data_IF_732688898739
#
_entry.id   IF_732688898739
#
_cell.length_a   1.000
_cell.length_b   1.000
_cell.length_c   1.000
_cell.angle_alpha   90.00
_cell.angle_beta   90.00
_cell.angle_gamma   90.00
#
_symmetry.space_group_name_H-M   'P 1'
#
loop_
_entity.id
_entity.type
_entity.pdbx_description
1 polymer ?
#
# COMPACT_ATOMS: atom_id res chain seq x y z
N UNK A 1 11.48 16.38 -14.28
CA UNK A 1 11.67 15.03 -14.50
C UNK A 1 9.97 14.19 -14.81
N UNK A 2 9.80 13.95 -15.85
CA UNK A 2 8.56 13.61 -16.46
C UNK A 2 8.67 11.74 -15.93
N UNK A 3 7.50 11.40 -15.13
CA UNK A 3 7.61 10.05 -14.25
C UNK A 3 7.69 8.77 -15.41
N UNK A 4 8.46 7.51 -14.91
CA UNK A 4 8.12 6.72 -15.95
C UNK A 4 7.18 6.33 -16.46
N UNK A 5 6.93 5.69 -17.64
CA UNK A 5 5.85 5.34 -18.22
C UNK A 5 5.67 4.10 -18.34
N UNK A 6 4.99 3.16 -17.93
CA UNK A 6 4.68 1.95 -18.21
C UNK A 6 3.82 1.80 -19.26
N UNK A 7 4.34 1.05 -20.29
CA UNK A 7 3.34 0.54 -21.39
C UNK A 7 4.09 -1.06 -21.69
N UNK A 8 3.21 -2.09 -21.42
CA UNK A 8 3.54 -3.43 -21.31
C UNK A 8 4.13 -3.32 -19.83
N UNK A 9 5.00 -4.77 -20.15
CA UNK A 9 6.20 -5.41 -19.67
C UNK A 9 7.71 -4.55 -19.38
N UNK A 10 7.64 -3.76 -19.92
CA UNK A 10 8.42 -2.33 -19.78
C UNK A 10 8.78 -1.23 -19.34
N UNK A 11 9.91 -0.79 -18.29
CA UNK A 11 9.69 0.49 -17.78
C UNK A 11 10.52 1.18 -18.27
N UNK A 12 9.89 2.04 -18.63
CA UNK A 12 10.64 3.28 -19.77
C UNK A 12 11.00 4.27 -18.73
N UNK A 13 12.54 4.46 -19.19
CA UNK A 13 13.02 6.05 -17.75
C UNK A 13 13.27 6.55 -19.16
N UNK A 14 13.08 8.05 -18.67
CA UNK A 14 14.00 9.32 -19.34
C UNK A 14 15.26 9.31 -19.70
N UNK A 15 15.57 9.18 -20.39
CA UNK A 15 17.32 9.62 -20.30
C UNK A 15 17.48 11.29 -20.06
N UNK A 16 18.24 12.17 -19.59
CA UNK A 16 18.68 13.32 -19.76
C UNK A 16 18.12 14.13 -21.20
N UNK A 17 18.14 15.45 -20.98
CA UNK A 17 17.68 16.60 -21.73
C UNK A 17 17.97 16.12 -23.13
N UNK A 18 17.62 15.16 -23.95
CA UNK A 18 17.44 14.45 -25.30
C UNK A 18 15.62 13.96 -25.13
N UNK A 19 14.98 13.53 -24.38
CA UNK A 19 13.64 13.21 -24.81
C UNK A 19 13.82 11.77 -25.17
N UNK A 20 14.82 11.17 -25.70
CA UNK A 20 14.62 9.53 -25.86
C UNK A 20 14.55 8.92 -24.93
N UNK A 21 13.74 7.61 -24.93
CA UNK A 21 13.60 6.95 -24.02
C UNK A 21 14.53 5.82 -24.60
N UNK A 22 15.44 5.22 -23.45
CA UNK A 22 16.25 4.25 -24.08
C UNK A 22 15.89 2.49 -23.40
N UNK A 23 15.77 1.93 -24.05
CA UNK A 23 15.45 0.56 -23.63
C UNK A 23 16.18 0.15 -22.79
N UNK A 24 16.04 -0.11 -21.31
CA UNK A 24 17.18 -1.22 -20.66
C UNK A 24 16.26 -2.63 -20.30
N UNK A 25 17.26 -3.35 -20.69
CA UNK A 25 16.94 -5.15 -20.32
C UNK A 25 16.74 -4.67 -18.87
N UNK A 26 15.29 -5.35 -18.35
CA UNK A 26 15.04 -5.59 -17.17
C UNK A 26 15.86 -6.71 -16.47
N UNK A 27 16.59 -6.88 -15.40
CA UNK A 27 17.29 -7.99 -14.77
C UNK A 27 16.57 -8.76 -14.13
N UNK A 28 16.57 -10.06 -14.09
CA UNK A 28 15.95 -11.48 -13.59
C UNK A 28 14.75 -10.55 -12.39
N UNK A 29 16.08 -9.81 -11.53
CA UNK A 29 15.32 -9.53 -10.02
C UNK A 29 14.36 -8.50 -10.29
N UNK A 30 14.40 -7.13 -11.20
CA UNK A 30 13.50 -6.34 -11.61
C UNK A 30 12.18 -6.83 -12.25
N UNK A 31 12.13 -7.82 -13.09
CA UNK A 31 11.40 -8.66 -13.56
C UNK A 31 10.62 -9.22 -12.31
N UNK A 32 11.15 -9.71 -11.79
CA UNK A 32 10.48 -10.47 -10.23
C UNK A 32 9.49 -10.08 -9.59
N UNK A 33 10.33 -8.18 -9.46
CA UNK A 33 9.76 -7.31 -8.46
C UNK A 33 8.49 -6.67 -8.94
N UNK A 34 8.58 -6.32 -10.32
CA UNK A 34 6.83 -6.03 -11.21
C UNK A 34 6.11 -7.52 -11.17
N UNK A 35 6.30 -8.22 -11.11
CA UNK A 35 5.32 -9.35 -11.38
C UNK A 35 4.56 -9.47 -9.45
N UNK A 36 5.35 -9.49 -8.71
CA UNK A 36 5.29 -9.68 -7.09
C UNK A 36 3.83 -8.94 -7.42
N UNK A 37 2.58 -8.67 -6.47
CA UNK A 37 1.45 -7.87 -6.21
C UNK A 37 1.77 -6.77 -5.11
N UNK A 38 2.90 -7.23 -4.03
CA UNK A 38 3.11 -6.78 -2.83
C UNK A 38 4.32 -5.57 -3.48
N UNK A 39 4.70 -6.37 -4.16
CA UNK A 39 6.48 -4.97 -4.79
C UNK A 39 5.77 -3.91 -5.57
N UNK A 40 4.30 -4.30 -6.47
CA UNK A 40 3.28 -3.33 -7.39
C UNK A 40 2.88 -1.83 -6.01
N UNK A 41 2.17 -2.84 -5.36
CA UNK A 41 1.48 -1.55 -3.65
C UNK A 41 2.66 -1.04 -3.78
N UNK A 42 4.12 -1.53 -3.21
CA UNK A 42 4.97 -0.75 -2.57
C UNK A 42 5.56 0.27 -3.44
N UNK A 43 5.33 -0.09 -4.84
CA UNK A 43 5.77 1.13 -6.10
C UNK A 43 4.62 2.45 -6.06
N UNK A 44 3.30 1.73 -6.00
CA UNK A 44 2.00 2.93 -5.39
C UNK A 44 2.29 3.90 -3.80
N UNK A 45 2.36 2.71 -2.97
CA UNK A 45 2.30 3.71 -1.60
C UNK A 45 3.55 3.27 -1.02
N UNK A 46 4.41 2.75 -1.18
CA UNK A 46 5.60 2.35 -0.38
C UNK A 46 6.54 3.48 0.49
N UNK A 47 6.19 4.84 0.10
CA UNK A 47 7.04 5.78 0.58
C UNK A 47 6.01 6.36 2.04
N UNK A 48 6.61 6.99 2.71
CA UNK A 48 6.21 6.90 4.22
C UNK A 48 5.28 7.39 4.17
N UNK A 49 5.41 8.92 3.39
CA UNK A 49 3.86 9.84 3.38
C UNK A 49 2.58 9.11 2.68
N UNK A 50 2.51 8.38 2.14
CA UNK A 50 1.39 7.85 1.28
C UNK A 50 0.51 7.04 2.16
N UNK A 51 1.41 6.24 3.11
CA UNK A 51 0.32 5.62 4.02
C UNK A 51 -0.15 6.83 5.14
N UNK A 52 0.66 7.26 5.77
CA UNK A 52 0.14 8.21 6.27
C UNK A 52 -1.15 9.25 5.98
N UNK A 53 -1.07 9.61 4.81
CA UNK A 53 -1.82 10.69 4.29
C UNK A 53 -3.16 10.22 3.87
N UNK A 54 -3.55 8.49 3.36
CA UNK A 54 -4.52 7.72 3.24
C UNK A 54 -4.67 7.32 4.41
N UNK A 55 -4.13 7.38 6.13
CA UNK A 55 -4.45 7.30 7.28
C UNK A 55 -5.67 8.20 7.20
N UNK A 56 -4.82 9.49 7.28
CA UNK A 56 -5.34 10.88 8.07
C UNK A 56 -6.98 11.10 6.84
N UNK A 57 -6.81 10.70 5.20
CA UNK A 57 -8.09 10.81 4.60
C UNK A 57 -8.75 9.60 4.92
N UNK A 58 -8.85 8.75 5.21
CA UNK A 58 -9.72 8.03 6.46
C UNK A 58 -10.49 8.27 7.84
N UNK A 59 -9.41 9.17 8.58
CA UNK A 59 -10.45 9.95 9.15
C UNK A 59 -10.91 11.39 8.90
N UNK A 60 -11.32 11.59 7.75
CA UNK A 60 -12.05 12.63 7.15
C UNK A 60 -11.31 13.53 6.66
N UNK A 61 -10.37 13.49 6.49
CA UNK A 61 -9.12 14.75 6.19
C UNK A 61 -8.92 14.93 4.61
N UNK A 62 -9.56 16.33 3.95
CA UNK A 62 -9.80 16.16 2.17
C UNK A 62 -8.37 17.30 1.88
N UNK A 63 -8.10 17.97 2.96
CA UNK A 63 -8.04 19.45 2.59
C UNK A 63 -6.36 19.18 2.42
N UNK A 64 -5.68 19.71 1.76
CA UNK A 64 -4.11 20.19 1.85
C UNK A 64 -3.55 20.53 3.13
N UNK A 65 -4.12 21.65 3.62
CA UNK A 65 -3.80 22.68 4.86
C UNK A 65 -4.27 21.37 6.12
N UNK A 66 -5.23 20.39 6.06
CA UNK A 66 -5.52 19.48 6.99
C UNK A 66 -4.17 18.60 7.09
N UNK A 67 -4.05 17.97 6.02
CA UNK A 67 -3.06 16.98 5.70
C UNK A 67 -1.57 17.76 6.72
N UNK A 68 -1.38 18.78 5.94
CA UNK A 68 -0.06 19.18 6.28
C UNK A 68 -0.02 19.83 7.96
N UNK A 69 -1.26 19.95 8.30
CA UNK A 69 -1.40 20.39 9.75
C UNK A 69 -1.02 18.89 10.87
N UNK A 70 -2.05 17.82 10.04
CA UNK A 70 -1.71 16.71 10.90
C UNK A 70 -0.38 15.91 10.78
N UNK A 71 0.21 15.87 9.48
CA UNK A 71 1.54 15.47 9.34
C UNK A 71 2.77 16.42 9.68
N UNK A 72 2.88 17.43 9.75
CA UNK A 72 3.94 18.38 9.88
C UNK A 72 5.02 18.31 8.64
N UNK A 73 4.63 17.58 7.75
CA UNK A 73 5.41 17.76 6.33
C UNK A 73 5.48 18.71 5.64
N UNK A 74 6.81 19.30 5.17
CA UNK A 74 6.84 20.14 4.11
C UNK A 74 5.92 20.00 3.24
N UNK A 75 5.30 21.49 2.41
CA UNK A 75 4.44 21.33 1.91
C UNK A 75 4.91 20.84 0.29
N UNK A 76 5.94 21.03 -0.34
CA UNK A 76 6.67 20.33 -1.15
C UNK A 76 6.44 18.73 -1.42
N UNK A 77 6.57 18.34 -0.44
CA UNK A 77 6.96 16.92 0.08
C UNK A 77 4.89 16.41 -0.05
N UNK A 78 4.08 17.29 0.38
CA UNK A 78 2.91 16.59 0.62
C UNK A 78 2.40 16.92 -1.02
N UNK A 79 2.78 18.06 -1.57
CA UNK A 79 2.14 18.27 -2.74
C UNK A 79 2.66 16.91 -4.00
N UNK A 80 4.03 16.43 -3.53
CA UNK A 80 4.21 15.52 -4.52
C UNK A 80 3.95 14.02 -4.23
N UNK A 81 3.29 13.78 -2.76
CA UNK A 81 2.65 13.04 -2.54
C UNK A 81 1.20 12.55 -3.18
N UNK A 82 0.66 13.90 -2.85
CA UNK A 82 -0.81 13.95 -3.05
C UNK A 82 -1.15 13.92 -4.72
N UNK A 83 -0.13 14.42 -5.58
CA UNK A 83 -0.33 14.57 -7.10
C UNK A 83 -0.37 12.86 -7.39
N UNK A 84 1.05 12.66 -6.73
CA UNK A 84 1.09 11.07 -6.94
C UNK A 84 0.00 9.87 -6.44
N UNK A 85 -0.65 10.42 -5.46
CA UNK A 85 -1.48 9.39 -5.09
C UNK A 85 -3.18 9.26 -5.74
N UNK A 86 -3.51 10.64 -6.58
CA UNK A 86 -3.85 10.75 -7.47
C UNK A 86 -4.08 10.66 -9.18
N UNK A 87 -2.57 10.51 -9.29
CA UNK A 87 -2.29 9.94 -10.58
C UNK A 87 -2.56 8.42 -10.37
N UNK A 88 -2.22 7.63 -9.39
CA UNK A 88 -2.53 6.45 -9.19
C UNK A 88 -3.95 6.18 -9.22
N UNK A 89 -4.53 6.54 -8.94
CA UNK A 89 -6.00 6.83 -8.93
C UNK A 89 -6.72 6.78 -7.57
N UNK A 90 -5.61 6.53 -6.35
CA UNK A 90 -6.29 6.29 -5.00
C UNK A 90 -7.35 7.76 -4.49
N UNK A 91 -7.05 9.12 -5.02
CA UNK A 91 -7.60 10.35 -5.04
C UNK A 91 -8.18 10.90 -6.08
N UNK A 92 -9.05 11.37 -5.65
CA UNK A 92 -9.19 12.63 -6.80
C UNK A 92 -9.15 14.24 -6.80
N UNK A 93 -9.31 14.89 -7.22
CA UNK A 93 -9.18 16.26 -6.73
C UNK A 93 -10.73 16.86 -7.19
N UNK A 94 -11.56 17.55 -6.18
CA UNK A 94 -12.52 18.04 -6.56
C UNK A 94 -12.66 19.24 -5.91
N UNK A 95 -12.59 20.67 -7.01
CA UNK A 95 -12.52 21.89 -6.96
C UNK A 95 -13.84 22.50 -6.09
N UNK A 96 -13.38 23.51 -4.65
CA UNK A 96 -14.20 23.85 -3.82
C UNK A 96 -14.26 25.16 -3.91
N UNK A 97 -12.73 25.94 -4.25
CA UNK A 97 -13.17 27.36 -4.47
C UNK A 97 -12.13 27.59 -5.72
N UNK A 98 -12.75 28.43 -6.59
CA UNK A 98 -12.65 29.22 -7.70
C UNK A 98 -10.72 30.21 -7.61
N UNK A 99 -11.49 30.95 -6.80
CA UNK A 99 -10.56 32.07 -6.41
C UNK A 99 -10.14 32.51 -4.93
N UNK A 100 -8.71 31.94 -5.35
CA UNK A 100 -7.96 31.17 -5.43
C UNK A 100 -7.93 30.02 -5.82
N UNK A 101 -8.26 29.13 -6.61
CA UNK A 101 -8.27 27.68 -7.03
C UNK A 101 -8.07 26.42 -5.70
N UNK A 102 -8.71 25.88 -4.81
CA UNK A 102 -8.47 25.20 -4.23
C UNK A 102 -9.26 23.75 -4.00
N UNK A 103 -8.75 23.15 -4.02
CA UNK A 103 -8.99 21.44 -3.86
C UNK A 103 -9.63 20.63 -3.06
N UNK A 104 -10.48 19.59 -2.64
CA UNK A 104 -10.80 18.59 -2.23
C UNK A 104 -9.69 17.09 -2.52
N UNK A 105 -8.97 16.96 -1.95
CA UNK A 105 -8.12 15.16 -2.07
C UNK A 105 -9.31 14.51 -1.88
N UNK A 106 -10.47 13.56 -2.55
CA UNK A 106 -10.95 12.72 -2.09
C UNK A 106 -10.84 11.27 -2.48
N UNK A 107 -11.26 10.11 -1.93
CA UNK A 107 -10.42 8.49 -1.91
C UNK A 107 -11.89 8.60 -3.09
N UNK A 108 -11.05 7.77 -4.19
CA UNK A 108 -11.86 6.81 -5.01
C UNK A 108 -12.22 5.87 -4.47
N UNK A 109 -12.91 5.12 -5.18
CA UNK A 109 -14.19 3.83 -4.57
C UNK A 109 -12.07 2.09 -4.67
N UNK A 110 -11.47 2.87 -5.34
CA UNK A 110 -9.94 2.67 -5.45
C UNK A 110 -9.28 2.71 -4.18
N UNK A 111 -9.13 3.83 -3.60
CA UNK A 111 -8.87 4.38 -2.78
C UNK A 111 -9.29 3.79 -1.22
N UNK A 112 -10.25 3.64 -1.11
CA UNK A 112 -11.50 3.32 -0.20
C UNK A 112 -11.08 2.01 -0.20
N UNK A 113 -10.73 0.95 -0.93
CA UNK A 113 -10.30 -0.54 -1.30
C UNK A 113 -9.24 -1.02 -0.33
N UNK A 114 -8.54 0.34 -0.07
CA UNK A 114 -7.13 0.13 0.46
C UNK A 114 -7.06 0.12 2.06
N UNK A 115 -8.10 0.25 2.37
CA UNK A 115 -8.77 0.84 3.91
C UNK A 115 -8.26 -0.74 4.72
N UNK A 116 -8.65 -1.87 4.62
CA UNK A 116 -8.29 -2.99 4.97
C UNK A 116 -6.98 -3.36 5.60
N UNK A 117 -5.96 -2.55 3.77
CA UNK A 117 -4.73 -2.71 4.32
C UNK A 117 -4.30 -1.71 6.15
N UNK A 118 -4.59 -0.62 5.40
CA UNK A 118 -4.37 0.23 6.82
C UNK A 118 -4.76 -0.32 7.80
N UNK A 119 -5.93 -0.98 7.89
CA UNK A 119 -6.72 -1.39 9.45
C UNK A 119 -5.81 -2.67 10.10
N UNK A 120 -5.31 -3.73 9.17
CA UNK A 120 -4.09 -4.21 9.18
C UNK A 120 -2.94 -4.19 10.04
N UNK A 121 -2.21 -2.74 9.12
CA UNK A 121 -1.21 -2.02 10.00
C UNK A 121 -1.42 -2.05 11.66
N UNK A 122 -2.60 -1.53 11.95
CA UNK A 122 -3.20 -0.36 13.22
C UNK A 122 -3.03 -1.68 13.52
N UNK A 123 -3.81 -2.69 13.41
CA UNK A 123 -3.45 -3.84 14.43
C UNK A 123 -2.67 -4.41 14.92
N UNK A 124 -1.58 -4.75 14.02
CA UNK A 124 0.08 -5.18 14.05
C UNK A 124 0.53 -3.84 14.92
N UNK A 125 1.02 -2.95 14.35
CA UNK A 125 0.79 -1.93 15.27
C UNK A 125 0.83 -1.90 16.87
N UNK A 126 -0.69 -1.67 17.02
CA UNK A 126 -0.90 -1.43 18.36
C UNK A 126 -0.37 -2.82 19.08
N UNK A 127 -0.39 -4.01 18.49
CA UNK A 127 0.08 -5.62 19.27
C UNK A 127 1.64 -5.55 19.59
N UNK A 128 2.84 -4.99 18.84
CA UNK A 128 3.53 -5.37 18.68
C UNK A 128 4.87 -3.66 18.95
N UNK A 129 3.92 -2.57 18.62
CA UNK A 129 4.77 -1.27 19.11
C UNK A 129 3.93 -0.31 19.59
N UNK A 130 2.94 -0.97 20.31
CA UNK A 130 2.48 0.16 21.74
C UNK A 130 2.76 -0.74 23.04
N UNK A 131 3.74 -0.14 23.14
CA UNK A 131 3.85 -1.55 24.77
C UNK A 131 3.16 -0.45 25.88
N UNK A 132 3.16 0.30 25.71
CA UNK A 132 2.30 1.32 27.07
C UNK A 132 0.78 1.12 26.78
N UNK A 133 0.16 0.48 25.55
CA UNK A 133 -1.00 0.36 25.30
C UNK A 133 -1.66 1.42 23.70
N UNK A 134 -2.83 0.60 22.83
CA UNK A 134 -2.88 1.42 22.19
C UNK A 134 -3.47 3.01 21.91
N UNK A 135 -2.75 3.90 21.45
CA UNK A 135 -3.20 5.14 21.33
C UNK A 135 -4.64 5.33 20.52
N UNK A 136 -4.73 4.41 19.11
CA UNK A 136 -5.62 4.46 18.24
C UNK A 136 -6.33 3.18 18.34
N UNK A 137 -7.79 3.00 18.32
CA UNK A 137 -8.74 1.66 18.05
C UNK A 137 -9.44 1.91 16.88
N UNK A 138 -9.71 1.02 16.27
CA UNK A 138 -11.10 0.79 15.05
C UNK A 138 -12.51 0.25 15.94
N UNK A 139 -13.62 1.18 15.78
CA UNK A 139 -14.91 0.63 16.22
C UNK A 139 -15.64 0.95 15.55
N UNK A 140 -16.59 -0.69 16.07
CA UNK A 140 -17.68 -0.40 14.66
C UNK A 140 -18.63 0.64 15.23
N UNK A 141 -18.55 0.95 14.17
CA UNK A 141 -19.64 2.11 13.87
C UNK A 141 -20.99 2.60 14.47
N UNK A 142 -21.66 1.69 14.75
CA UNK A 142 -23.15 1.54 15.32
C UNK A 142 -22.83 1.32 16.92
N UNK A 143 -22.53 0.80 17.17
CA UNK A 143 -22.08 0.67 18.51
C UNK A 143 -20.99 1.42 19.52
N UNK A 144 -19.94 2.05 18.79
CA UNK A 144 -18.67 2.49 19.09
C UNK A 144 -17.82 1.20 19.98
N UNK A 145 -17.85 0.44 19.97
CA UNK A 145 -17.42 -1.14 20.60
C UNK A 145 -15.95 -1.06 19.70
N UNK A 146 -14.89 -1.51 20.08
CA UNK A 146 -13.59 -1.38 19.64
C UNK A 146 -13.73 -3.22 19.01
N UNK A 147 -12.93 -2.86 18.13
CA UNK A 147 -12.96 -4.07 17.00
C UNK A 147 -11.51 -4.37 16.80
N UNK A 148 -11.14 -5.78 16.76
CA UNK A 148 -9.60 -6.14 16.02
C UNK A 148 -10.00 -6.14 14.65
N UNK A 149 -9.15 -5.71 13.71
CA UNK A 149 -9.04 -6.40 12.46
C UNK A 149 -8.13 -7.68 12.24
N UNK A 150 -8.39 -8.57 11.77
CA UNK A 150 -8.25 -10.01 11.38
C UNK A 150 -8.38 -10.03 9.62
N UNK A 151 -7.88 -10.93 9.11
CA UNK A 151 -7.76 -11.21 7.63
C UNK A 151 -8.39 -12.38 7.61
N UNK A 152 -9.47 -12.78 6.76
CA UNK A 152 -10.20 -14.45 6.52
C UNK A 152 -9.93 -14.44 5.20
N UNK A 153 -10.25 -15.73 4.72
CA UNK A 153 -10.35 -16.07 3.51
C UNK A 153 -11.77 -15.74 3.57
N UNK A 154 -12.31 -15.30 2.36
CA UNK A 154 -13.36 -14.96 2.13
C UNK A 154 -15.06 -16.16 1.90
N UNK A 155 -14.56 -17.03 1.27
CA UNK A 155 -15.31 -18.35 1.43
C UNK A 155 -15.70 -18.96 2.67
N UNK A 156 -14.48 -19.20 3.13
CA UNK A 156 -14.57 -20.18 4.35
C UNK A 156 -14.36 -19.13 5.97
N UNK A 157 -14.27 -18.20 5.94
CA UNK A 157 -14.41 -17.16 6.74
C UNK A 157 -12.96 -17.75 7.76
N UNK A 158 -12.19 -18.75 7.75
CA UNK A 158 -10.69 -18.90 8.07
C UNK A 158 -9.89 -18.21 7.84
N UNK A 159 -9.36 -17.61 9.24
CA UNK A 159 -8.08 -16.97 9.44
C UNK A 159 -6.98 -17.65 8.76
N UNK A 160 -6.19 -16.04 7.69
CA UNK A 160 -5.36 -16.56 6.98
C UNK A 160 -3.89 -16.07 7.72
N UNK A 161 -3.64 -16.78 7.96
CA UNK A 161 -1.94 -17.16 8.64
C UNK A 161 -1.17 -18.35 8.26
N UNK A 162 0.32 -18.28 8.60
CA UNK A 162 1.28 -19.15 7.87
C UNK A 162 0.97 -20.64 8.16
N UNK A 163 0.53 -20.94 9.11
CA UNK A 163 -0.16 -22.29 9.31
C UNK A 163 -1.87 -22.93 8.07
N UNK A 164 -1.96 -21.52 7.86
CA UNK A 164 -3.45 -22.19 7.61
C UNK A 164 -3.35 -21.80 5.92
N UNK A 165 -2.67 -21.03 5.46
CA UNK A 165 -2.11 -20.86 3.47
C UNK A 165 -0.72 -20.64 3.23
N UNK A 166 -0.46 -20.85 1.90
CA UNK A 166 0.87 -21.02 1.75
C UNK A 166 1.16 -20.24 0.29
N UNK A 167 1.90 -19.20 0.09
CA UNK A 167 2.12 -18.62 -1.58
C UNK A 167 2.27 -19.75 -2.43
N UNK A 168 1.52 -19.44 -4.02
CA UNK A 168 1.11 -20.19 -5.14
C UNK A 168 1.80 -19.40 -6.49
N UNK A 169 1.92 -19.87 -7.22
CA UNK A 169 1.87 -19.44 -8.00
C UNK A 169 0.76 -19.12 -9.38
N UNK A 170 0.44 -17.84 -9.29
CA UNK A 170 -0.71 -17.62 -10.51
C UNK A 170 -0.80 -17.74 -11.39
N UNK A 171 -2.40 -18.00 -12.41
CA UNK A 171 -1.92 -18.09 -13.64
C UNK A 171 -1.39 -17.33 -14.29
N UNK A 172 -0.99 -16.25 -14.06
CA UNK A 172 0.19 -15.74 -15.24
C UNK A 172 1.44 -15.36 -14.87
N UNK A 173 1.95 -16.74 -13.68
CA UNK A 173 3.15 -16.11 -13.06
C UNK A 173 4.60 -17.10 -14.05
N UNK A 174 5.40 -16.25 -14.18
CA UNK A 174 6.97 -16.63 -15.23
C UNK A 174 7.08 -17.53 -14.49
N UNK A 175 8.09 -18.31 -15.46
CA UNK A 175 8.99 -19.78 -14.89
C UNK A 175 9.63 -19.46 -13.63
N UNK A 176 10.65 -18.55 -13.81
CA UNK A 176 10.83 -17.97 -12.13
C UNK A 176 10.28 -17.78 -11.10
N UNK A 177 8.74 -17.60 -11.50
CA UNK A 177 8.12 -17.03 -9.75
C UNK A 177 7.66 -18.36 -9.81
N UNK A 178 7.42 -19.47 -10.86
CA UNK A 178 7.05 -20.35 -10.75
C UNK A 178 8.47 -21.34 -10.01
N UNK A 179 9.30 -21.34 -10.39
CA UNK A 179 10.98 -21.95 -9.50
C UNK A 179 11.26 -21.38 -8.03
N UNK A 180 10.83 -20.09 -7.81
CA UNK A 180 10.62 -19.54 -6.73
C UNK A 180 9.68 -19.94 -5.49
N UNK A 181 9.17 -19.96 -6.17
CA UNK A 181 7.71 -20.65 -4.96
C UNK A 181 7.99 -21.82 -4.77
N UNK A 182 7.87 -22.83 -5.70
CA UNK A 182 8.22 -24.09 -5.38
C UNK A 182 9.94 -24.28 -4.43
N UNK A 183 10.92 -23.47 -4.64
CA UNK A 183 11.72 -24.20 -4.14
C UNK A 183 11.76 -23.37 -2.75
N UNK A 184 10.43 -22.64 -2.40
CA UNK A 184 10.47 -22.02 -1.19
C UNK A 184 9.62 -22.86 -0.36
N UNK A 185 8.38 -23.90 -0.72
CA UNK A 185 7.59 -24.56 -0.41
C UNK A 185 8.18 -25.49 0.86
N UNK A 186 9.63 -26.16 0.66
CA UNK A 186 10.31 -26.86 1.64
C UNK A 186 10.77 -25.90 2.45
N UNK A 187 10.68 -25.15 3.10
CA UNK A 187 11.29 -24.28 4.37
C UNK A 187 10.67 -25.20 5.83
N UNK A 188 11.61 -25.90 6.09
CA UNK A 188 11.67 -26.60 7.14
C UNK A 188 10.62 -26.10 8.55
N UNK A 189 9.63 -26.93 9.11
CA UNK A 189 9.19 -26.37 9.87
C UNK A 189 9.75 -26.07 11.24
N UNK A 190 10.94 -25.91 11.69
CA UNK A 190 12.29 -25.08 12.66
C UNK A 190 12.46 -23.90 12.29
N UNK A 191 11.76 -23.26 11.18
CA UNK A 191 11.75 -21.82 11.12
C UNK A 191 10.31 -20.66 11.40
N UNK A 192 9.06 -21.81 11.79
CA UNK A 192 8.17 -21.84 12.43
C UNK A 192 8.55 -21.64 13.74
N UNK A 193 8.69 -20.07 14.73
CA UNK A 193 8.31 -20.13 16.14
C UNK A 193 6.76 -21.03 16.45
N UNK A 194 7.07 -21.70 17.09
CA UNK A 194 6.18 -22.45 17.72
C UNK A 194 5.44 -21.33 18.88
N UNK A 195 4.70 -20.76 18.89
CA UNK A 195 3.90 -19.85 19.74
C UNK A 195 3.55 -20.35 21.34
N UNK A 196 5.02 -20.49 21.88
CA UNK A 196 4.91 -21.03 23.11
C UNK A 196 3.62 -19.44 23.63
N UNK A 197 2.05 -20.23 24.14
CA UNK A 197 1.09 -19.36 24.92
C UNK A 197 1.38 -18.74 25.67
N UNK A 198 0.90 -17.97 26.18
CA UNK A 198 -0.05 -17.40 27.67
C UNK A 198 -0.35 -16.04 27.59
#
# INVERSE_FOLDING_TARGET
MTPPRWIGNHLWLANGKSGRYAFRPMTSTARQADECPIARTMHCVGEWWSILILRDAFQGLSRFDEFQRSLGVASNILARRLKHLTEIGLFERRLYSQRPPRYDYVLTARGRDFFPVVSAMLAWGNRHLAPEGASVLLAERASGKPVEPVVLDRPSLTPITLDTVVLIAGPRASADMHERLNSRRALPPALIPTGSGA
#
